data_IF_865488303586
#
_entry.id   IF_865488303586
#
_cell.length_a   1.000
_cell.length_b   1.000
_cell.length_c   1.000
_cell.angle_alpha   90.00
_cell.angle_beta   90.00
_cell.angle_gamma   90.00
#
_symmetry.space_group_name_H-M   'P 1'
#
loop_
_entity.id
_entity.type
_entity.pdbx_description
1 polymer ?
#
# COMPACT_ATOMS: atom_id res chain seq x y z
N UNK A 1 -12.08 -3.28 18.49
CA UNK A 1 -11.01 -3.27 19.14
C UNK A 1 -9.83 -2.60 18.33
N UNK A 2 -9.97 -1.83 17.02
CA UNK A 2 -8.97 -0.98 16.70
C UNK A 2 -8.64 0.64 17.43
N UNK A 3 -10.23 0.90 17.74
CA UNK A 3 -10.12 1.93 18.55
C UNK A 3 -9.88 2.32 19.67
N UNK A 4 -9.30 0.87 20.14
CA UNK A 4 -9.03 1.09 21.87
C UNK A 4 -7.38 1.29 21.94
N UNK A 5 -6.82 0.69 20.80
CA UNK A 5 -5.71 1.11 20.18
C UNK A 5 -4.60 2.38 20.54
N UNK A 6 -3.37 2.53 20.69
CA UNK A 6 -2.97 3.94 20.48
C UNK A 6 -2.68 4.58 18.67
N UNK A 7 -2.44 5.98 18.05
CA UNK A 7 -2.60 5.69 16.88
C UNK A 7 -1.33 5.09 16.26
N UNK A 8 -0.08 5.36 16.88
CA UNK A 8 0.72 4.69 16.62
C UNK A 8 0.56 2.59 15.98
N UNK A 9 -0.08 2.21 17.12
CA UNK A 9 -0.61 0.99 17.28
C UNK A 9 -1.28 0.50 15.89
N UNK A 10 -1.97 1.67 15.78
CA UNK A 10 -3.28 1.44 14.71
C UNK A 10 -2.49 1.32 13.53
N UNK A 11 -1.42 2.38 13.08
CA UNK A 11 -0.87 2.62 11.74
C UNK A 11 0.36 1.09 11.72
N UNK A 12 0.17 0.50 12.63
CA UNK A 12 1.24 -0.49 12.42
C UNK A 12 0.47 -1.62 12.09
N UNK A 13 -0.83 -1.90 12.66
CA UNK A 13 -1.67 -2.72 12.52
C UNK A 13 -2.19 -2.63 10.80
N UNK A 14 -2.76 -1.35 10.46
CA UNK A 14 -3.13 -1.40 9.27
C UNK A 14 -2.17 -1.66 8.19
N UNK A 15 -0.30 -1.27 8.57
CA UNK A 15 0.47 -1.13 7.26
C UNK A 15 0.88 -2.41 7.43
N UNK A 16 0.62 -3.55 8.24
CA UNK A 16 0.70 -4.58 7.72
C UNK A 16 -0.36 -5.81 6.99
N UNK A 17 -1.64 -5.27 7.01
CA UNK A 17 -2.48 -5.32 5.85
C UNK A 17 -2.60 -5.52 4.51
N UNK A 18 -2.90 -5.76 3.93
CA UNK A 18 -3.10 -6.09 2.36
C UNK A 18 -3.94 -4.95 1.66
N UNK A 19 -3.74 -4.99 0.62
CA UNK A 19 -4.20 -3.64 0.20
C UNK A 19 -5.96 -3.76 0.10
N UNK A 20 -6.61 -5.37 -0.17
CA UNK A 20 -7.94 -5.71 -0.29
C UNK A 20 -8.54 -5.70 1.06
N UNK A 21 -7.74 -6.05 2.08
CA UNK A 21 -8.54 -6.38 3.59
C UNK A 21 -8.13 -4.93 3.94
N UNK A 22 -7.42 -3.49 3.96
CA UNK A 22 -7.86 -2.55 4.24
C UNK A 22 -9.16 -1.94 3.33
N UNK A 23 -9.17 -2.07 2.31
CA UNK A 23 -10.72 -1.22 1.47
C UNK A 23 -11.76 -1.70 1.53
N UNK A 24 -11.38 -3.33 2.00
CA UNK A 24 -13.05 -4.34 2.06
C UNK A 24 -13.29 -4.31 3.64
N UNK A 25 -12.46 -3.55 4.71
CA UNK A 25 -13.01 -3.44 5.92
C UNK A 25 -14.23 -2.92 6.25
N UNK A 26 -15.33 -3.89 6.48
CA UNK A 26 -16.85 -3.47 6.37
C UNK A 26 -17.72 -2.30 7.45
N UNK A 27 -17.15 -3.27 8.83
CA UNK A 27 -17.94 -2.53 9.98
C UNK A 27 -17.24 -1.15 10.64
N UNK A 28 -15.87 -1.12 10.02
CA UNK A 28 -15.53 -0.21 10.34
C UNK A 28 -14.64 1.27 9.31
N UNK A 29 -15.29 0.74 8.08
CA UNK A 29 -14.58 1.66 7.27
C UNK A 29 -14.37 3.12 7.27
N UNK A 30 -14.98 3.47 7.63
CA UNK A 30 -14.72 5.13 7.80
C UNK A 30 -13.46 5.17 8.98
N UNK A 31 -13.67 4.58 10.20
CA UNK A 31 -12.62 4.53 10.86
C UNK A 31 -10.77 4.54 10.03
N UNK A 32 -11.22 3.17 9.83
CA UNK A 32 -9.90 2.21 9.18
C UNK A 32 -9.38 3.47 7.96
N UNK A 33 -10.35 3.89 7.19
CA UNK A 33 -9.84 4.67 6.29
C UNK A 33 -9.46 6.12 6.10
N UNK A 34 -10.00 6.63 7.42
CA UNK A 34 -9.22 7.71 8.38
C UNK A 34 -8.05 8.10 9.16
N UNK A 35 -7.94 6.88 9.83
CA UNK A 35 -6.47 6.29 10.18
C UNK A 35 -5.34 5.96 9.24
N UNK A 36 -6.02 5.02 8.06
CA UNK A 36 -5.04 5.52 7.00
C UNK A 36 -4.83 6.68 6.27
N UNK A 37 -5.77 7.43 6.03
CA UNK A 37 -5.82 8.86 5.49
C UNK A 37 -4.63 10.02 6.12
N UNK A 38 -4.98 9.45 7.78
CA UNK A 38 -3.51 10.08 8.36
C UNK A 38 -2.09 9.76 8.02
N UNK A 39 -2.10 8.43 7.56
CA UNK A 39 -0.75 8.05 7.57
C UNK A 39 -0.29 8.60 6.10
N UNK A 40 0.90 9.40 6.53
CA UNK A 40 1.78 10.38 5.34
C UNK A 40 2.21 9.06 4.32
N UNK A 41 2.74 8.07 4.72
CA UNK A 41 3.11 7.07 3.87
C UNK A 41 1.74 6.73 2.94
N UNK A 42 0.36 6.69 3.17
CA UNK A 42 -0.97 6.85 1.95
C UNK A 42 -1.09 7.43 1.41
N UNK A 43 -1.13 9.11 1.99
CA UNK A 43 -1.67 10.43 1.50
C UNK A 43 -0.42 10.17 0.35
N UNK A 44 1.45 10.13 0.46
CA UNK A 44 1.66 10.07 -0.79
C UNK A 44 1.82 8.95 -2.02
N UNK A 45 1.40 7.66 -1.33
CA UNK A 45 0.83 6.83 -2.25
C UNK A 45 -0.51 6.96 -3.20
N UNK A 46 -1.25 7.65 -2.67
CA UNK A 46 -2.09 7.85 -3.30
C UNK A 46 -2.17 9.35 -4.07
N UNK A 47 -1.23 9.99 -3.51
CA UNK A 47 -1.59 11.06 -4.85
C UNK A 47 -0.05 10.82 -6.16
N UNK A 48 0.54 10.03 -6.12
CA UNK A 48 1.83 9.41 -6.91
C UNK A 48 1.21 8.21 -7.72
N UNK A 49 0.07 7.32 -7.14
CA UNK A 49 0.15 5.93 -7.29
C UNK A 49 -1.55 5.74 -7.59
N UNK A 50 -1.93 6.61 -7.46
CA UNK A 50 -3.11 5.96 -7.66
C UNK A 50 -3.55 5.30 -8.79
N UNK A 51 -3.48 5.51 -9.84
CA UNK A 51 -3.38 4.72 -11.19
C UNK A 51 -3.52 3.49 -11.16
N UNK A 52 -1.90 3.32 -9.86
CA UNK A 52 -1.24 1.51 -10.03
C UNK A 52 -2.76 1.02 -8.78
N UNK A 53 -2.43 1.95 -8.14
CA UNK A 53 -3.85 1.49 -7.03
C UNK A 53 -4.83 0.59 -7.87
N UNK A 54 -5.47 1.59 -8.60
CA UNK A 54 -6.98 1.19 -9.52
C UNK A 54 -6.54 -0.32 -10.37
N UNK A 55 -5.43 -0.48 -11.01
CA UNK A 55 -4.94 -1.13 -12.07
C UNK A 55 -5.28 -2.35 -10.54
N UNK A 56 -4.50 -2.48 -9.91
CA UNK A 56 -4.07 -3.99 -8.67
C UNK A 56 -5.37 -4.32 -8.45
N UNK A 57 -6.42 -3.62 -8.52
CA UNK A 57 -8.11 -3.59 -7.44
C UNK A 57 -8.74 -4.39 -8.98
N UNK A 58 -8.48 -3.75 -9.96
CA UNK A 58 -9.16 -4.47 -11.07
C UNK A 58 -8.39 -5.57 -11.92
N UNK A 59 -7.69 -5.75 -11.74
CA UNK A 59 -6.52 -7.29 -12.13
C UNK A 59 -6.66 -8.57 -10.80
N UNK A 60 -6.82 -7.98 -9.86
CA UNK A 60 -7.01 -8.74 -8.91
C UNK A 60 -5.87 -8.84 -7.84
N UNK A 61 -4.96 -8.35 -8.48
CA UNK A 61 -3.37 -8.67 -7.58
C UNK A 61 -3.47 -7.69 -6.17
N UNK A 62 -3.99 -6.76 -6.29
CA UNK A 62 -4.26 -6.51 -4.43
C UNK A 62 -3.65 -6.82 -3.87
N UNK A 63 -4.51 -8.17 -3.23
CA UNK A 63 -4.40 -8.70 -1.99
C UNK A 63 -3.11 -9.40 -1.91
N UNK A 64 -2.16 -9.18 -2.91
CA UNK A 64 -0.50 -10.12 -2.64
C UNK A 64 0.41 -8.99 -1.87
N UNK A 65 0.18 -7.67 -1.83
CA UNK A 65 1.18 -6.98 -1.30
C UNK A 65 0.52 -5.89 -0.27
N UNK A 66 0.39 -5.73 0.54
CA UNK A 66 0.68 -4.51 2.02
C UNK A 66 1.13 -2.81 1.45
N UNK A 67 0.53 -2.46 1.79
CA UNK A 67 0.55 -0.18 2.32
C UNK A 67 2.10 -0.51 1.62
N UNK A 68 2.96 -0.82 3.20
CA UNK A 68 4.30 -0.77 3.46
C UNK A 68 5.54 -1.46 2.05
N UNK A 69 4.83 -2.58 1.68
CA UNK A 69 5.29 -2.98 0.25
C UNK A 69 5.35 -2.33 -1.13
N UNK A 70 4.03 -1.39 -1.30
CA UNK A 70 3.68 -0.26 -2.43
C UNK A 70 4.71 0.66 -2.14
N UNK A 71 4.70 1.48 -0.79
CA UNK A 71 5.23 2.34 -0.49
C UNK A 71 6.89 2.41 -0.92
N UNK A 72 7.19 1.25 -0.44
CA UNK A 72 8.73 0.67 -0.81
C UNK A 72 9.26 0.89 -2.19
N UNK A 73 7.85 0.59 -2.64
CA UNK A 73 8.13 0.54 -4.55
C UNK A 73 7.75 1.56 -5.18
N UNK A 74 6.54 2.41 -4.97
CA UNK A 74 6.74 3.80 -5.69
C UNK A 74 8.17 4.30 -5.38
N UNK A 75 8.94 4.66 -4.54
CA UNK A 75 10.10 5.51 -4.06
C UNK A 75 11.08 4.45 -4.46
N UNK A 76 11.56 3.19 -4.90
CA UNK A 76 12.19 2.56 -5.50
C UNK A 76 13.27 3.65 -6.38
N UNK A 77 14.37 3.80 -6.42
CA UNK A 77 15.15 4.66 -7.68
C UNK A 77 15.61 3.86 -8.57
N UNK A 78 16.09 2.42 -7.90
CA UNK A 78 16.60 1.68 -9.07
C UNK A 78 16.05 0.48 -9.23
N UNK A 79 15.96 -0.38 -10.25
CA UNK A 79 15.08 -1.88 -10.80
C UNK A 79 15.69 -2.53 -9.56
N UNK A 80 14.52 -3.69 -9.42
CA UNK A 80 14.75 -4.64 -8.77
C UNK A 80 15.54 -5.69 -8.43
N UNK A 81 15.96 -6.11 -10.10
CA UNK A 81 16.44 -7.16 -11.15
C UNK A 81 18.04 -7.10 -10.06
N UNK A 82 18.49 -8.19 -9.49
CA UNK A 82 20.06 -8.02 -9.72
C UNK A 82 20.87 -7.65 -10.90
N UNK A 83 21.70 -6.96 -10.86
CA UNK A 83 22.28 -6.52 -11.88
C UNK A 83 22.02 -5.09 -12.53
N UNK A 84 20.52 -4.87 -12.27
CA UNK A 84 20.22 -3.73 -13.05
C UNK A 84 20.42 -2.09 -12.01
N UNK A 85 21.14 -1.72 -12.89
CA UNK A 85 21.72 -0.50 -12.21
C UNK A 85 20.85 0.69 -12.85
N UNK A 86 19.44 0.59 -13.40
CA UNK A 86 18.77 1.57 -14.42
C UNK A 86 17.69 1.98 -13.07
N UNK A 87 17.89 3.34 -13.92
CA UNK A 87 16.38 3.95 -12.93
C UNK A 87 15.31 2.82 -13.10
N UNK A 88 14.01 2.78 -11.82
CA UNK A 88 13.25 2.25 -12.35
C UNK A 88 11.94 3.43 -12.62
N UNK A 89 11.74 3.82 -14.38
CA UNK A 89 10.92 4.58 -14.54
C UNK A 89 9.36 4.11 -14.19
N UNK A 90 9.14 2.88 -14.46
CA UNK A 90 8.10 2.22 -14.11
C UNK A 90 7.99 1.10 -13.04
N UNK A 91 6.66 1.34 -12.78
CA UNK A 91 6.38 -0.04 -11.57
C UNK A 91 5.22 -1.37 -11.79
N UNK A 92 6.50 -2.08 -11.98
CA UNK A 92 5.89 -3.76 -12.22
C UNK A 92 5.07 -3.84 -11.41
N UNK A 93 4.00 -4.42 -11.68
CA UNK A 93 2.74 -5.11 -10.64
C UNK A 93 2.89 -6.25 -10.75
N UNK A 94 3.66 -7.22 -11.06
CA UNK A 94 3.64 -8.70 -11.48
C UNK A 94 5.06 -8.87 -10.59
N UNK A 95 6.11 -8.11 -10.10
CA UNK A 95 6.96 -8.09 -9.19
C UNK A 95 6.21 -7.70 -7.65
N UNK A 96 5.46 -6.92 -7.33
CA UNK A 96 4.15 -7.18 -6.00
C UNK A 96 3.82 -9.10 -5.56
N UNK A 97 3.50 -9.41 -6.28
CA UNK A 97 3.18 -10.70 -6.37
C UNK A 97 4.14 -11.76 -5.74
N UNK A 98 4.30 -12.00 -4.45
CA UNK A 98 4.82 -12.73 -3.53
C UNK A 98 4.99 -14.09 -4.27
#
# INVERSE_FOLDING_TARGET
MLRSLPIETQHMVLGELDIVSLLTSRPDIELVMSTVNAMSNYDKIIRQAWNFLRMALAINTAHSFTLKQLFAKVYQKQCSIKGCENPAPYMDIFILTR
#
